data_IF_596674179767
#
_entry.id   IF_596674179767
#
_cell.length_a   1.000
_cell.length_b   1.000
_cell.length_c   1.000
_cell.angle_alpha   90.00
_cell.angle_beta   90.00
_cell.angle_gamma   90.00
#
_symmetry.space_group_name_H-M   'P 1'
#
loop_
_entity.id
_entity.type
_entity.pdbx_description
1 polymer ?
#
# COMPACT_ATOMS: atom_id res chain seq x y z
N UNK A 1 40.56 68.65 -20.47
CA UNK A 1 39.48 69.33 -20.11
C UNK A 1 38.09 68.32 -19.91
N UNK A 2 37.43 68.42 -18.73
CA UNK A 2 36.93 67.33 -18.31
C UNK A 2 35.21 68.54 -18.29
N UNK A 3 34.34 67.69 -18.86
CA UNK A 3 33.50 68.08 -19.92
C UNK A 3 32.85 69.17 -18.40
N UNK A 4 32.27 70.64 -19.07
CA UNK A 4 31.50 70.79 -17.87
C UNK A 4 30.73 70.71 -17.40
N UNK A 5 29.80 70.13 -16.39
CA UNK A 5 29.05 69.27 -15.18
C UNK A 5 27.60 69.93 -15.63
N UNK A 6 27.27 71.27 -16.35
CA UNK A 6 26.13 72.18 -16.94
C UNK A 6 26.04 72.07 -18.22
N UNK A 7 27.13 71.12 -18.94
CA UNK A 7 26.88 70.94 -20.54
C UNK A 7 25.27 70.19 -20.39
N UNK A 8 24.61 71.10 -22.26
CA UNK A 8 23.39 69.77 -22.04
C UNK A 8 23.34 68.78 -22.00
N UNK A 9 24.42 67.85 -22.73
CA UNK A 9 24.40 66.86 -23.08
C UNK A 9 24.49 66.00 -21.63
N UNK A 10 25.33 66.62 -20.32
CA UNK A 10 24.87 65.94 -19.03
C UNK A 10 23.87 65.81 -18.18
N UNK A 11 23.01 66.80 -18.85
CA UNK A 11 21.80 67.80 -18.35
C UNK A 11 20.76 65.97 -19.05
N UNK A 12 21.08 66.21 -20.19
CA UNK A 12 20.49 64.98 -20.95
C UNK A 12 20.74 63.55 -20.40
N UNK A 13 21.68 63.58 -19.90
CA UNK A 13 22.14 62.51 -19.34
C UNK A 13 21.78 61.84 -17.79
N UNK A 14 21.71 62.87 -17.13
CA UNK A 14 21.19 63.01 -16.07
C UNK A 14 19.41 62.68 -15.91
N UNK A 15 18.99 63.24 -16.92
CA UNK A 15 17.08 62.92 -17.11
C UNK A 15 17.37 61.90 -17.93
N UNK A 16 17.93 61.38 -18.86
CA UNK A 16 17.81 59.77 -19.03
C UNK A 16 17.93 59.10 -18.15
N UNK A 17 19.03 58.67 -17.00
CA UNK A 17 19.23 57.63 -15.36
C UNK A 17 18.02 58.03 -14.89
N UNK A 18 17.70 59.31 -14.73
CA UNK A 18 16.75 59.01 -13.59
C UNK A 18 15.04 58.80 -13.67
N UNK A 19 14.57 59.26 -15.31
CA UNK A 19 13.58 58.66 -15.58
C UNK A 19 13.72 57.52 -16.35
N UNK A 20 15.02 56.27 -16.42
CA UNK A 20 14.67 54.85 -16.19
C UNK A 20 13.62 54.50 -15.07
N UNK A 21 12.33 53.78 -16.04
CA UNK A 21 11.96 53.24 -14.94
C UNK A 21 12.50 52.00 -14.35
N UNK A 22 12.83 52.45 -13.12
CA UNK A 22 13.44 50.89 -12.15
C UNK A 22 12.73 49.32 -12.27
N UNK A 23 12.94 48.76 -12.99
CA UNK A 23 11.78 47.40 -12.70
C UNK A 23 11.59 46.94 -11.77
N UNK A 24 10.48 46.89 -11.31
CA UNK A 24 9.89 46.72 -9.97
C UNK A 24 10.48 44.95 -9.58
N UNK A 25 11.37 45.07 -8.77
CA UNK A 25 11.77 43.99 -8.71
C UNK A 25 11.02 43.16 -7.16
N UNK A 26 10.62 44.07 -6.87
CA UNK A 26 9.63 44.20 -5.31
C UNK A 26 9.23 43.02 -5.63
N UNK A 27 7.95 43.82 -6.35
CA UNK A 27 6.63 42.91 -7.37
C UNK A 27 6.98 41.47 -7.71
N UNK A 28 8.37 41.54 -8.28
CA UNK A 28 8.46 39.99 -8.85
C UNK A 28 9.07 38.81 -8.10
N UNK A 29 9.40 38.88 -6.48
CA UNK A 29 9.73 38.54 -5.39
C UNK A 29 8.43 38.04 -4.66
N UNK A 30 7.35 38.89 -4.53
CA UNK A 30 6.49 38.60 -3.73
C UNK A 30 4.96 37.46 -4.54
N UNK A 31 5.33 37.74 -5.94
CA UNK A 31 4.83 36.64 -6.70
C UNK A 31 5.34 35.31 -6.57
N UNK A 32 6.71 35.31 -6.36
CA UNK A 32 7.71 34.07 -6.37
C UNK A 32 6.74 33.89 -5.20
N UNK A 33 7.01 34.47 -3.84
CA UNK A 33 6.65 33.64 -2.45
C UNK A 33 5.14 33.25 -2.27
N UNK A 34 4.43 33.55 -3.36
CA UNK A 34 2.69 33.67 -2.99
C UNK A 34 2.76 32.33 -3.44
N UNK A 35 3.29 31.83 -4.90
CA UNK A 35 3.82 30.66 -5.41
C UNK A 35 4.11 29.51 -4.95
N UNK A 36 4.93 29.90 -3.92
CA UNK A 36 6.02 29.08 -3.36
C UNK A 36 5.17 28.63 -2.15
N UNK A 37 4.39 29.46 -1.60
CA UNK A 37 3.06 29.12 -0.42
C UNK A 37 1.85 28.19 -0.92
N UNK A 38 1.29 28.55 -2.01
CA UNK A 38 0.52 28.07 -2.57
C UNK A 38 0.89 26.61 -3.16
N UNK A 39 1.90 26.75 -3.77
CA UNK A 39 2.84 24.79 -3.80
C UNK A 39 2.77 24.02 -2.78
N UNK A 40 3.22 24.83 -1.24
CA UNK A 40 3.38 23.68 -0.07
C UNK A 40 2.02 23.50 0.27
N UNK A 41 1.14 24.43 0.10
CA UNK A 41 0.39 24.14 0.85
C UNK A 41 -0.73 23.17 -0.11
N UNK A 42 -0.42 23.23 -1.28
CA UNK A 42 -1.20 22.45 -2.27
C UNK A 42 -0.65 20.53 -2.16
N UNK A 43 1.07 20.45 -1.81
CA UNK A 43 1.22 19.40 -1.37
C UNK A 43 1.20 19.23 -0.11
N UNK A 44 1.12 19.64 0.93
CA UNK A 44 0.67 18.83 1.94
C UNK A 44 -1.02 18.78 2.09
N UNK A 45 -1.87 19.94 1.07
CA UNK A 45 -3.52 19.05 1.15
C UNK A 45 -3.42 17.80 0.26
N UNK A 46 -2.48 17.48 -0.61
CA UNK A 46 -2.60 16.47 -1.10
C UNK A 46 -1.65 14.97 -0.37
N UNK A 47 -1.27 14.93 0.65
CA UNK A 47 -0.53 14.19 1.43
C UNK A 47 -1.79 14.02 2.46
N UNK A 48 -2.34 14.86 3.07
CA UNK A 48 -3.38 14.62 3.97
C UNK A 48 -4.35 13.83 3.09
N UNK A 49 -5.18 14.14 1.82
CA UNK A 49 -5.92 13.54 1.39
C UNK A 49 -5.33 12.07 0.71
N UNK A 50 -4.52 11.72 0.57
CA UNK A 50 -3.82 10.47 0.04
C UNK A 50 -3.59 9.72 1.18
N UNK A 51 -3.50 9.78 2.71
CA UNK A 51 -3.49 9.40 3.73
C UNK A 51 -4.89 8.87 3.96
N UNK A 52 -6.31 9.91 4.03
CA UNK A 52 -7.55 9.76 4.35
C UNK A 52 -8.34 8.85 3.70
N UNK A 53 -7.35 9.11 1.89
CA UNK A 53 -8.61 7.94 1.17
C UNK A 53 -8.13 6.85 0.72
N UNK A 54 -6.89 6.25 1.37
CA UNK A 54 -6.34 5.18 0.81
C UNK A 54 -7.41 3.78 1.16
N UNK A 55 -8.46 3.78 0.35
CA UNK A 55 -9.34 2.31 0.37
C UNK A 55 -8.23 1.11 0.36
N UNK A 56 -7.64 0.11 1.22
CA UNK A 56 -6.76 -0.51 1.27
C UNK A 56 -7.75 -1.72 1.78
N UNK A 57 -7.86 -2.25 0.71
CA UNK A 57 -8.81 -3.88 1.19
C UNK A 57 -7.74 -5.04 1.51
N UNK A 58 -8.17 -5.50 2.35
CA UNK A 58 -7.37 -6.89 2.61
C UNK A 58 -7.05 -7.98 1.55
N UNK A 59 -5.91 -8.23 2.17
CA UNK A 59 -5.60 -9.74 0.96
C UNK A 59 -5.57 -10.70 1.93
N UNK A 60 -5.61 -10.99 3.24
CA UNK A 60 -5.30 -11.95 4.38
C UNK A 60 -5.79 -11.84 5.60
N UNK A 61 -5.83 -12.58 6.20
CA UNK A 61 -6.50 -12.09 7.64
C UNK A 61 -5.23 -12.96 8.45
N UNK A 62 -5.45 -11.82 9.81
CA UNK A 62 -4.91 -12.04 11.43
C UNK A 62 -5.44 -11.57 12.26
N UNK A 63 -5.96 -13.18 12.80
CA UNK A 63 -6.62 -13.03 13.59
C UNK A 63 -5.64 -12.98 15.40
N UNK A 64 -5.99 -11.93 16.20
CA UNK A 64 -5.32 -11.57 17.59
C UNK A 64 -5.61 -11.98 18.85
N UNK A 65 -5.09 -12.57 19.52
CA UNK A 65 -5.24 -12.78 20.95
C UNK A 65 -5.84 -11.94 21.50
N UNK A 66 -5.02 -10.92 21.59
CA UNK A 66 -5.34 -9.37 22.28
C UNK A 66 -5.36 -8.35 21.66
N UNK A 67 -5.90 -7.03 22.07
CA UNK A 67 -5.83 -5.57 20.89
C UNK A 67 -4.56 -5.08 20.97
N UNK A 68 -2.84 -6.06 21.15
CA UNK A 68 -1.91 -5.74 20.62
C UNK A 68 -1.41 -6.28 19.40
N UNK A 69 -1.18 -5.02 18.91
CA UNK A 69 -0.60 -5.72 17.71
C UNK A 69 1.01 -6.54 17.36
N UNK A 70 1.57 -5.99 18.27
CA UNK A 70 3.15 -7.58 18.88
C UNK A 70 2.31 -8.78 19.40
N UNK A 71 1.42 -9.17 19.81
CA UNK A 71 0.71 -9.95 20.65
C UNK A 71 0.39 -11.29 19.69
N UNK A 72 -0.35 -12.50 20.16
CA UNK A 72 0.02 -13.75 20.06
C UNK A 72 -1.21 -13.83 18.71
N UNK A 73 -1.06 -14.02 17.56
CA UNK A 73 -1.81 -14.37 16.47
C UNK A 73 -1.75 -14.54 15.93
N UNK A 74 -3.01 -15.42 14.76
CA UNK A 74 -3.23 -16.71 13.90
C UNK A 74 -3.42 -15.89 12.36
N UNK A 75 -2.56 -16.12 11.38
CA UNK A 75 -2.80 -16.27 9.72
C UNK A 75 -4.17 -17.08 9.31
N UNK A 76 -5.08 -16.44 8.75
CA UNK A 76 -6.28 -16.64 8.26
C UNK A 76 -5.87 -16.98 6.49
N UNK A 77 -5.79 -17.65 5.76
CA UNK A 77 -5.28 -17.64 4.79
C UNK A 77 -7.46 -17.34 3.86
N UNK A 78 -7.71 -16.30 3.58
CA UNK A 78 -8.80 -16.23 3.24
C UNK A 78 -9.38 -16.64 1.74
N UNK A 79 -10.39 -17.55 1.49
CA UNK A 79 -10.84 -18.54 0.11
C UNK A 79 -11.80 -17.21 -0.45
N UNK A 80 -12.26 -16.03 0.03
CA UNK A 80 -12.96 -15.21 -0.27
C UNK A 80 -12.91 -13.61 -0.06
N UNK A 81 -12.87 -12.54 -0.17
CA UNK A 81 -13.39 -11.38 0.55
C UNK A 81 -13.27 -11.25 1.73
N UNK A 82 -12.10 -10.81 2.44
CA UNK A 82 -11.37 -10.89 4.22
C UNK A 82 -12.66 -10.79 4.57
N UNK A 83 -12.83 -11.26 5.68
CA UNK A 83 -13.97 -10.97 6.32
C UNK A 83 -13.55 -11.10 8.25
N UNK A 84 -14.10 -10.55 9.24
CA UNK A 84 -14.02 -10.89 10.91
C UNK A 84 -14.29 -12.19 11.12
N UNK A 85 -15.64 -12.68 10.65
CA UNK A 85 -15.81 -14.20 10.94
C UNK A 85 -15.00 -14.83 10.43
N UNK A 86 -13.75 -14.65 10.36
CA UNK A 86 -13.01 -15.66 9.60
C UNK A 86 -11.81 -16.13 10.80
N UNK A 87 -12.21 -15.13 12.01
CA UNK A 87 -11.50 -15.65 13.21
C UNK A 87 -12.22 -15.89 13.97
N UNK A 88 -13.80 -16.41 14.21
CA UNK A 88 -14.64 -17.08 15.18
C UNK A 88 -13.62 -18.98 15.15
N UNK A 89 -13.49 -19.33 14.22
CA UNK A 89 -12.91 -20.77 14.42
C UNK A 89 -11.64 -20.84 14.91
N UNK A 90 -10.83 -20.18 14.59
CA UNK A 90 -9.57 -19.18 15.70
C UNK A 90 -9.57 -19.01 17.06
N UNK A 91 -10.65 -18.74 17.37
CA UNK A 91 -11.45 -18.54 18.96
C UNK A 91 -12.03 -19.69 19.45
N UNK A 92 -12.73 -20.24 18.54
CA UNK A 92 -13.71 -21.48 19.48
C UNK A 92 -13.02 -22.88 19.54
N UNK A 93 -12.26 -23.15 18.16
CA UNK A 93 -11.40 -24.19 18.12
C UNK A 93 -10.00 -24.26 18.01
N UNK A 94 -9.73 -23.07 17.71
CA UNK A 94 -7.94 -22.73 17.52
C UNK A 94 -7.33 -22.41 18.76
N UNK A 95 -5.74 -22.08 18.17
CA UNK A 95 -4.97 -21.91 18.93
C UNK A 95 -4.74 -20.54 20.06
N UNK A 96 -5.37 -19.28 19.60
CA UNK A 96 -6.01 -18.65 20.57
C UNK A 96 -6.45 -18.47 21.59
N UNK A 97 -5.89 -17.98 22.49
CA UNK A 97 -6.01 -17.55 23.95
C UNK A 97 -5.80 -16.63 24.73
N UNK A 98 -6.80 -15.96 25.42
CA UNK A 98 -6.48 -15.02 26.11
C UNK A 98 -6.91 -14.99 26.96
N UNK A 99 -6.64 -14.94 28.56
CA UNK A 99 -6.54 -14.94 29.81
C UNK A 99 -8.04 -14.44 30.48
N UNK A 100 -8.70 -13.08 29.63
CA UNK A 100 -9.50 -12.44 29.95
C UNK A 100 -11.03 -13.17 29.06
N UNK A 101 -10.94 -14.01 28.41
CA UNK A 101 -11.92 -15.01 27.41
C UNK A 101 -11.77 -16.26 27.53
N UNK A 102 -12.86 -16.99 27.76
CA UNK A 102 -13.09 -18.18 28.44
C UNK A 102 -12.30 -18.65 27.40
N UNK A 103 -12.26 -20.18 27.60
CA UNK A 103 -11.53 -21.23 26.50
C UNK A 103 -12.87 -21.59 25.29
N UNK A 104 -12.62 -21.20 23.98
CA UNK A 104 -13.59 -21.71 23.34
C UNK A 104 -15.14 -20.50 22.68
N UNK A 105 -14.81 -19.48 23.50
CA UNK A 105 -15.52 -18.71 23.41
C UNK A 105 -15.10 -17.27 22.28
N UNK A 106 -15.47 -16.86 21.83
CA UNK A 106 -15.56 -15.70 20.45
C UNK A 106 -15.86 -14.60 21.44
N UNK A 107 -14.94 -13.51 21.74
CA UNK A 107 -15.13 -12.37 22.27
C UNK A 107 -15.58 -11.55 21.41
N UNK A 108 -16.26 -10.15 20.89
CA UNK A 108 -16.13 -9.28 20.14
C UNK A 108 -15.28 -8.91 19.10
N UNK A 109 -15.52 -8.98 17.59
CA UNK A 109 -14.41 -8.96 16.90
C UNK A 109 -14.44 -7.39 16.04
N UNK A 110 -13.12 -6.51 16.14
CA UNK A 110 -13.28 -5.35 15.13
C UNK A 110 -11.85 -5.62 14.15
N UNK A 111 -12.47 -5.48 12.96
CA UNK A 111 -11.66 -5.59 11.70
C UNK A 111 -10.72 -4.11 11.58
N UNK A 112 -9.43 -4.34 11.45
CA UNK A 112 -8.30 -3.36 11.21
C UNK A 112 -7.90 -3.67 9.68
N UNK A 113 -7.60 -2.29 8.88
CA UNK A 113 -6.62 -2.98 7.57
C UNK A 113 -5.32 -2.01 7.95
N UNK A 114 -3.97 -3.11 8.23
CA UNK A 114 -3.31 -2.62 7.95
C UNK A 114 -2.43 -1.80 6.75
N UNK A 115 -1.64 -1.10 6.67
CA UNK A 115 -0.52 -0.71 5.84
C UNK A 115 -0.32 -1.52 4.71
N UNK A 116 0.04 -2.96 5.09
CA UNK A 116 0.26 -4.02 3.79
C UNK A 116 -1.05 -4.70 3.19
N UNK A 117 -2.63 -4.35 3.67
CA UNK A 117 -3.56 -4.93 3.29
C UNK A 117 -3.86 -5.83 3.63
N UNK A 118 -3.48 -6.21 5.78
CA UNK A 118 -4.06 -7.19 5.90
C UNK A 118 -5.33 -7.10 6.95
N UNK A 119 -6.11 -7.47 7.24
CA UNK A 119 -7.44 -7.40 7.67
C UNK A 119 -6.84 -8.11 9.05
N UNK A 120 -6.21 -7.04 10.06
CA UNK A 120 -6.43 -7.19 11.81
C UNK A 120 -7.35 -7.23 12.55
N UNK A 121 -7.78 -8.27 12.64
CA UNK A 121 -8.79 -9.03 13.71
C UNK A 121 -8.43 -8.95 14.69
N UNK A 122 -8.84 -8.17 15.68
CA UNK A 122 -8.91 -7.98 17.07
C UNK A 122 -10.43 -8.02 18.36
N UNK A 123 -9.56 -9.12 18.88
CA UNK A 123 -11.09 -8.59 19.93
C UNK A 123 -11.35 -8.10 21.07
N UNK A 124 -12.30 -6.92 20.73
CA UNK A 124 -12.94 -5.72 20.87
C UNK A 124 -13.80 -5.24 19.86
N UNK A 125 -14.71 -4.60 20.48
CA UNK A 125 -15.99 -3.80 20.17
C UNK A 125 -16.25 -2.39 20.15
N UNK A 126 -14.50 -1.79 20.27
CA UNK A 126 -14.21 -0.68 20.92
C UNK A 126 -13.99 -0.50 18.99
N UNK A 127 -14.96 0.51 18.53
CA UNK A 127 -14.95 0.95 16.95
C UNK A 127 -13.86 2.21 16.73
N UNK A 128 -13.22 2.40 17.67
CA UNK A 128 -11.92 3.60 17.91
C UNK A 128 -10.75 2.80 17.67
N UNK A 129 -10.67 1.71 17.73
CA UNK A 129 -9.61 0.61 18.10
C UNK A 129 -8.55 1.06 16.97
N UNK A 130 -9.05 1.28 15.96
CA UNK A 130 -8.36 0.66 14.68
C UNK A 130 -7.24 2.47 14.79
N UNK A 131 -8.27 3.36 14.49
CA UNK A 131 -7.02 4.60 14.72
C UNK A 131 -6.73 4.91 15.85
N UNK A 132 -6.61 4.05 17.01
CA UNK A 132 -5.99 4.38 18.22
C UNK A 132 -4.44 3.56 17.79
N UNK A 133 -4.76 2.19 16.94
CA UNK A 133 -3.22 1.49 16.79
C UNK A 133 -2.57 2.31 15.24
N UNK A 134 -3.01 3.40 14.75
CA UNK A 134 -3.07 4.02 13.57
C UNK A 134 -2.52 3.05 12.48
N UNK A 135 -4.04 2.34 13.12
CA UNK A 135 -4.44 1.52 11.15
C UNK A 135 -5.72 2.11 10.92
N UNK A 136 -6.16 1.37 9.66
CA UNK A 136 -7.54 1.95 8.36
C UNK A 136 -8.32 1.59 9.30
N UNK A 137 -9.94 2.19 9.17
CA UNK A 137 -10.78 0.96 8.88
C UNK A 137 -11.56 0.54 7.65
N UNK A 138 -12.12 -0.67 7.68
CA UNK A 138 -12.26 -0.85 6.37
C UNK A 138 -13.21 -0.50 5.89
N UNK A 139 -13.08 -0.17 4.38
CA UNK A 139 -13.83 1.05 3.93
C UNK A 139 -15.19 0.27 3.42
N UNK A 140 -16.09 0.34 3.36
CA UNK A 140 -17.52 0.12 2.92
C UNK A 140 -17.52 -0.29 1.60
N UNK A 141 -16.47 0.53 0.68
CA UNK A 141 -16.57 0.98 -0.81
C UNK A 141 -15.79 -0.02 -1.47
N UNK A 142 -17.06 -1.18 -2.37
CA UNK A 142 -17.08 -1.24 -4.05
C UNK A 142 -15.59 -1.40 -4.33
N UNK A 143 -14.98 -3.01 -4.84
CA UNK A 143 -14.40 -2.89 -6.14
C UNK A 143 -14.98 -4.76 -5.34
N UNK A 144 -16.11 -5.68 -4.88
CA UNK A 144 -16.08 -6.96 -4.56
C UNK A 144 -15.71 -7.71 -5.92
N UNK A 145 -16.11 -8.10 -6.68
CA UNK A 145 -15.77 -8.94 -8.33
C UNK A 145 -14.58 -9.06 -8.56
N UNK A 146 -13.58 -7.90 -8.60
CA UNK A 146 -12.25 -7.58 -9.20
C UNK A 146 -10.90 -7.90 -8.12
N UNK A 147 -11.72 -7.76 -6.82
CA UNK A 147 -10.27 -8.22 -5.56
C UNK A 147 -10.56 -9.64 -5.42
N UNK A 148 -12.18 -10.02 -5.30
CA UNK A 148 -12.81 -11.40 -4.91
C UNK A 148 -11.70 -12.35 -6.28
N UNK A 149 -11.65 -11.54 -7.68
CA UNK A 149 -11.01 -12.69 -8.84
C UNK A 149 -9.48 -12.81 -8.58
N UNK A 150 -9.20 -11.72 -7.78
CA UNK A 150 -7.50 -11.61 -7.52
C UNK A 150 -7.38 -12.55 -6.81
N UNK A 151 -7.56 -12.27 -4.88
CA UNK A 151 -8.07 -13.26 -3.66
C UNK A 151 -8.07 -15.13 -4.26
N UNK A 152 -8.87 -14.74 -5.00
CA UNK A 152 -9.28 -16.48 -5.84
C UNK A 152 -8.47 -16.97 -6.72
N UNK A 153 -7.79 -16.14 -7.75
CA UNK A 153 -6.47 -16.57 -8.39
C UNK A 153 -5.51 -16.75 -7.13
N UNK A 154 -4.94 -16.06 -6.30
CA UNK A 154 -3.77 -16.17 -5.14
C UNK A 154 -4.21 -17.51 -4.53
N UNK A 155 -5.43 -17.73 -4.25
CA UNK A 155 -5.76 -19.31 -3.32
C UNK A 155 -5.25 -20.29 -4.72
N UNK A 156 -5.91 -20.34 -5.49
CA UNK A 156 -5.64 -21.48 -6.59
C UNK A 156 -4.30 -21.57 -6.96
N UNK A 157 -3.73 -20.34 -7.34
CA UNK A 157 -1.89 -20.75 -7.61
C UNK A 157 -1.25 -21.12 -6.18
N UNK A 158 -1.59 -20.80 -4.91
CA UNK A 158 -1.14 -20.80 -4.08
C UNK A 158 -1.70 -22.69 -3.65
N UNK A 159 -3.02 -23.29 -3.82
CA UNK A 159 -3.03 -24.29 -3.76
C UNK A 159 -2.45 -25.39 -4.83
N UNK A 160 -2.41 -25.03 -5.92
CA UNK A 160 -1.62 -25.33 -7.08
C UNK A 160 0.28 -26.11 -6.51
N UNK A 161 0.65 -24.64 -5.86
CA UNK A 161 2.49 -24.55 -5.45
C UNK A 161 2.24 -25.23 -4.31
N UNK A 162 1.59 -25.67 -3.41
CA UNK A 162 1.38 -26.18 -1.94
C UNK A 162 1.15 -27.89 -2.27
N UNK A 163 0.37 -28.27 -3.59
CA UNK A 163 0.00 -29.74 -3.84
C UNK A 163 0.94 -30.31 -4.25
N UNK A 164 2.19 -29.88 -5.08
CA UNK A 164 2.51 -30.58 -5.51
C UNK A 164 4.27 -30.86 -4.27
N UNK A 165 5.14 -31.83 -4.33
CA UNK A 165 6.34 -31.76 -3.85
C UNK A 165 7.01 -30.87 -4.20
N UNK A 166 7.44 -30.67 -5.60
CA UNK A 166 8.31 -29.69 -5.93
C UNK A 166 8.07 -29.07 -7.56
N UNK A 167 7.43 -27.72 -7.93
CA UNK A 167 7.24 -27.16 -9.34
C UNK A 167 8.73 -26.73 -9.53
N UNK A 168 8.96 -27.06 -11.06
CA UNK A 168 10.14 -26.34 -11.84
C UNK A 168 9.20 -25.12 -12.52
N UNK A 169 10.53 -24.15 -12.17
CA UNK A 169 10.01 -22.84 -12.32
C UNK A 169 9.46 -22.27 -13.67
N UNK A 170 9.96 -23.00 -14.57
CA UNK A 170 9.10 -23.30 -16.39
C UNK A 170 7.66 -23.76 -16.36
N UNK A 171 7.47 -24.73 -15.65
CA UNK A 171 6.16 -25.30 -15.31
C UNK A 171 5.53 -24.41 -14.36
N UNK A 172 5.70 -24.46 -13.31
CA UNK A 172 4.78 -23.14 -12.74
C UNK A 172 4.63 -21.62 -13.48
N UNK A 173 5.64 -21.18 -14.03
CA UNK A 173 5.10 -20.18 -15.00
C UNK A 173 3.98 -20.40 -16.33
N UNK A 174 3.93 -21.64 -16.45
CA UNK A 174 3.04 -21.97 -17.56
C UNK A 174 1.86 -22.40 -16.80
N UNK A 175 1.66 -22.35 -15.85
CA UNK A 175 0.66 -23.05 -15.07
C UNK A 175 -0.25 -22.14 -14.72
N UNK A 176 0.38 -20.83 -13.80
CA UNK A 176 0.31 -19.52 -13.22
C UNK A 176 -0.40 -18.67 -14.40
N UNK A 177 0.41 -18.93 -15.60
CA UNK A 177 -0.17 -18.09 -16.66
C UNK A 177 -1.67 -18.15 -17.03
N UNK A 178 -2.06 -19.89 -17.00
CA UNK A 178 -3.11 -20.11 -17.28
C UNK A 178 -4.27 -19.13 -16.08
N UNK A 179 -3.80 -19.96 -14.90
CA UNK A 179 -4.62 -19.50 -14.04
C UNK A 179 -5.12 -18.08 -13.71
N UNK A 180 -4.04 -17.02 -14.06
CA UNK A 180 -4.30 -15.51 -14.23
C UNK A 180 -5.08 -15.33 -15.82
N UNK A 181 -4.68 -16.00 -16.80
CA UNK A 181 -5.71 -16.05 -17.52
C UNK A 181 -7.19 -16.70 -17.62
N UNK A 182 -7.66 -17.42 -17.19
CA UNK A 182 -8.79 -17.95 -16.95
C UNK A 182 -9.53 -17.47 -15.48
N UNK A 183 -9.50 -16.55 -14.90
CA UNK A 183 -9.27 -15.31 -13.89
C UNK A 183 -9.58 -13.93 -14.37
N UNK A 184 -9.52 -13.92 -15.53
CA UNK A 184 -9.41 -12.28 -15.97
C UNK A 184 -8.60 -11.56 -15.86
N UNK A 185 -7.03 -11.97 -15.28
CA UNK A 185 -5.90 -11.50 -14.68
C UNK A 185 -4.80 -11.11 -16.09
N UNK A 186 -5.44 -11.17 -17.29
CA UNK A 186 -4.06 -10.92 -18.11
C UNK A 186 -3.20 -9.48 -18.15
N UNK A 187 -3.23 -8.97 -17.77
CA UNK A 187 -2.82 -7.62 -17.42
C UNK A 187 -1.80 -8.28 -16.68
N UNK A 188 -1.54 -9.13 -15.73
CA UNK A 188 -0.56 -9.21 -14.40
C UNK A 188 0.33 -9.97 -15.09
N UNK A 189 2.06 -9.52 -15.00
CA UNK A 189 2.70 -10.16 -15.31
C UNK A 189 3.54 -11.12 -14.23
N UNK A 190 4.00 -12.26 -14.87
CA UNK A 190 5.26 -13.21 -14.12
C UNK A 190 6.93 -13.00 -14.15
N UNK A 191 7.14 -12.89 -12.91
CA UNK A 191 8.55 -12.15 -12.96
C UNK A 191 9.06 -13.28 -12.02
N UNK A 192 10.39 -14.48 -13.18
CA UNK A 192 11.48 -15.21 -12.07
C UNK A 192 12.49 -14.38 -11.41
N UNK A 193 12.95 -15.08 -10.32
CA UNK A 193 14.15 -14.51 -9.81
C UNK A 193 15.19 -15.22 -10.23
N UNK A 194 16.36 -14.78 -10.26
CA UNK A 194 17.72 -15.68 -10.89
C UNK A 194 17.45 -17.20 -10.11
N UNK A 195 17.74 -18.19 -11.34
CA UNK A 195 18.07 -19.36 -10.93
C UNK A 195 18.83 -19.80 -9.78
N UNK A 196 18.46 -20.85 -8.84
CA UNK A 196 20.06 -21.28 -7.76
C UNK A 196 19.93 -22.84 -7.81
N UNK A 197 20.75 -23.45 -8.06
CA UNK A 197 20.77 -24.87 -8.52
C UNK A 197 20.74 -26.11 -7.20
N UNK A 198 20.71 -25.19 -5.94
CA UNK A 198 20.61 -25.47 -4.55
C UNK A 198 18.99 -25.53 -4.43
N UNK A 199 18.22 -24.74 -5.41
CA UNK A 199 16.84 -24.79 -5.02
C UNK A 199 15.82 -24.64 -6.12
N UNK A 200 15.93 -25.68 -6.69
CA UNK A 200 15.57 -26.28 -8.00
C UNK A 200 13.84 -26.12 -8.23
N UNK A 201 13.10 -25.87 -7.15
CA UNK A 201 11.38 -25.42 -7.05
C UNK A 201 11.21 -24.43 -6.78
N UNK A 202 9.83 -24.33 -7.28
CA UNK A 202 9.17 -22.66 -7.07
C UNK A 202 8.92 -22.39 -6.10
N UNK A 203 8.68 -21.47 -5.10
CA UNK A 203 7.59 -21.03 -4.54
C UNK A 203 7.54 -19.49 -5.28
N UNK A 204 6.05 -18.63 -4.29
CA UNK A 204 5.60 -17.72 -4.68
C UNK A 204 5.63 -16.92 -4.22
N UNK A 205 5.18 -15.05 -4.95
CA UNK A 205 4.84 -13.87 -4.01
C UNK A 205 4.37 -13.14 -4.74
N UNK A 206 2.98 -12.54 -3.96
CA UNK A 206 2.47 -11.60 -4.98
C UNK A 206 3.10 -9.87 -4.63
N UNK A 207 2.83 -9.40 -5.66
CA UNK A 207 2.91 -8.27 -5.76
C UNK A 207 1.77 -7.55 -6.41
N UNK A 208 0.51 -7.00 -5.72
CA UNK A 208 -0.25 -6.46 -6.02
C UNK A 208 -0.93 -5.24 -6.84
N UNK A 209 -0.10 -4.49 -6.13
CA UNK A 209 -0.05 -3.05 -6.72
C UNK A 209 0.99 -2.93 -8.13
N UNK A 210 1.58 -4.02 -7.92
CA UNK A 210 2.22 -3.59 -9.22
C UNK A 210 1.89 -5.24 -10.17
N UNK A 211 0.94 -5.79 -9.87
CA UNK A 211 0.21 -6.39 -10.65
C UNK A 211 1.34 -7.54 -11.00
N UNK A 212 2.18 -8.14 -10.17
CA UNK A 212 3.24 -8.85 -10.67
C UNK A 212 3.01 -10.19 -9.82
N UNK A 213 2.94 -11.39 -10.16
CA UNK A 213 3.43 -12.68 -9.67
C UNK A 213 4.79 -12.90 -9.51
N UNK A 214 5.71 -13.59 -8.69
CA UNK A 214 6.88 -13.87 -8.53
C UNK A 214 7.39 -14.66 -8.20
N UNK A 215 7.84 -15.08 -9.12
CA UNK A 215 8.68 -16.87 -8.98
C UNK A 215 9.61 -16.73 -8.35
N UNK A 216 10.07 -17.20 -6.82
CA UNK A 216 11.11 -17.23 -5.96
C UNK A 216 11.60 -19.06 -6.01
N UNK A 217 13.13 -19.33 -6.06
CA UNK A 217 13.82 -20.13 -6.01
C UNK A 217 13.32 -20.93 -4.41
N UNK A 218 13.05 -22.03 -4.41
CA UNK A 218 12.70 -22.86 -3.17
C UNK A 218 13.53 -24.23 -3.40
N UNK A 219 14.13 -24.59 -1.84
CA UNK A 219 14.67 -25.84 -2.08
C UNK A 219 13.72 -26.86 -2.21
N UNK A 220 14.61 -28.11 -2.49
CA UNK A 220 13.41 -29.69 -2.13
C UNK A 220 12.40 -29.93 -1.09
N UNK A 221 11.73 -29.82 -0.75
CA UNK A 221 10.85 -30.59 0.74
C UNK A 221 12.03 -31.96 1.41
N UNK A 222 12.14 -31.82 2.35
CA UNK A 222 12.76 -33.03 3.15
C UNK A 222 11.58 -34.10 3.14
#
# INVERSE_FOLDING_TARGET
TLPNADSASAQALFEAITNSPRADRSRVRRRRRIIALAVLAALLAAATWVALTRDVTAVGVACYATMDLDGDRVGVAPAVAPTVDLCVAPWEEGPLTNPDVARGQVPPLTGCVTAQGILAVLPTDDPTICESLGLATPSPSQQPDRLDSIAQTEAEIVDYIAGEECVAPGEAEVRIRSILDDNGLKDWAITRQPTRADRPCTSIAFDTEAKTVILVPYPLRP
#
